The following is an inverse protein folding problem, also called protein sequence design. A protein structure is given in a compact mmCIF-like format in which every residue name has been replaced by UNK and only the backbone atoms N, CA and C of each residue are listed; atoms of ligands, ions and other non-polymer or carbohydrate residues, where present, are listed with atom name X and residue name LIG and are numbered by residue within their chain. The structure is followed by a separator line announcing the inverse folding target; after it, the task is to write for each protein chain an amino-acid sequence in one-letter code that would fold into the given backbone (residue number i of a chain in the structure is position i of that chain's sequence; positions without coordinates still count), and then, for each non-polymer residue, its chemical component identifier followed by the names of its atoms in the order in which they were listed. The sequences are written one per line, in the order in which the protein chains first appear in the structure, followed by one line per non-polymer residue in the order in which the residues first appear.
data_IF_799877636412
#
_entry.id   IF_799877636412
#
_cell.length_a   1.000
_cell.length_b   1.000
_cell.length_c   1.000
_cell.angle_alpha   90.00
_cell.angle_beta   90.00
_cell.angle_gamma   90.00
#
_symmetry.space_group_name_H-M   'P 1'
#
loop_
_entity.id
_entity.type
_entity.pdbx_description
1 polymer ?
#
# COMPACT_ATOMS: atom_id res chain seq x y z
N UNK A 1 -21.26 0.38 -2.78
CA UNK A 1 -21.15 1.49 -3.20
C UNK A 1 -20.19 2.40 -2.59
N UNK A 2 -20.10 2.50 -1.03
CA UNK A 2 -19.45 2.99 -0.25
C UNK A 2 -17.89 2.36 -0.54
N UNK A 3 -17.79 1.30 -0.02
CA UNK A 3 -16.72 0.33 0.19
C UNK A 3 -15.71 1.09 -1.34
N UNK A 4 -16.25 1.27 -2.48
CA UNK A 4 -15.92 1.47 -3.58
C UNK A 4 -15.04 2.46 -3.40
N UNK A 5 -16.16 3.47 -3.40
CA UNK A 5 -15.68 5.21 -3.08
C UNK A 5 -14.60 5.11 -2.58
N UNK A 6 -14.29 4.70 -1.00
CA UNK A 6 -13.23 4.58 -0.64
C UNK A 6 -12.47 4.15 -0.98
N UNK A 7 -12.33 2.95 -1.49
CA UNK A 7 -10.75 2.35 -2.09
C UNK A 7 -10.16 3.00 -2.87
N UNK A 8 -10.97 4.02 -3.89
CA UNK A 8 -10.56 4.65 -4.98
C UNK A 8 -9.88 6.18 -4.25
N UNK A 9 -10.55 6.57 -3.25
CA UNK A 9 -10.12 7.97 -2.33
C UNK A 9 -8.47 7.14 -1.79
N UNK A 10 -8.94 5.89 -1.28
CA UNK A 10 -7.55 5.17 -0.51
C UNK A 10 -6.25 5.39 -1.32
N UNK A 11 -6.21 4.78 -2.76
CA UNK A 11 -5.74 4.65 -4.00
C UNK A 11 -4.99 5.85 -4.50
N UNK A 12 -5.69 7.25 -4.71
CA UNK A 12 -5.28 8.69 -4.82
C UNK A 12 -4.49 8.88 -3.30
N UNK A 13 -4.84 8.97 -2.55
CA UNK A 13 -3.89 9.29 -1.00
C UNK A 13 -2.74 8.73 -1.08
N UNK A 14 -2.74 7.08 -1.22
CA UNK A 14 -1.62 6.23 -1.20
C UNK A 14 -0.26 7.44 -2.67
N UNK A 15 -0.63 7.31 -3.55
CA UNK A 15 -0.42 7.80 -5.11
C UNK A 15 0.52 9.12 -4.45
N UNK A 16 -0.27 10.22 -3.91
CA UNK A 16 0.01 11.75 -3.19
C UNK A 16 0.86 11.44 -2.49
N UNK A 17 0.70 10.63 -1.17
CA UNK A 17 1.67 10.79 -0.51
C UNK A 17 2.90 9.81 -0.76
N UNK A 18 3.11 8.74 -1.61
CA UNK A 18 4.32 8.52 -2.25
C UNK A 18 5.03 9.76 -3.11
N UNK A 19 4.57 10.51 -3.58
CA UNK A 19 5.03 11.43 -4.45
C UNK A 19 5.87 12.78 -3.40
N UNK A 20 4.79 12.81 -2.37
CA UNK A 20 5.55 13.79 -1.35
C UNK A 20 6.73 13.39 -0.55
N UNK A 21 5.91 12.02 -0.07
CA UNK A 21 7.31 11.54 0.76
C UNK A 21 9.09 11.68 -0.31
N UNK A 22 8.88 11.32 -1.51
CA UNK A 22 9.70 11.11 -2.25
C UNK A 22 10.59 12.36 -2.77
N UNK A 23 9.63 13.49 -2.24
CA UNK A 23 9.99 15.13 -2.55
C UNK A 23 10.98 15.62 -1.34
N UNK A 24 10.10 15.14 -0.24
CA UNK A 24 11.33 14.68 1.19
C UNK A 24 12.30 14.49 1.07
N UNK A 25 11.87 13.11 0.92
CA UNK A 25 13.62 12.34 0.60
C UNK A 25 14.86 12.99 -0.20
N UNK A 26 14.49 14.33 -1.11
CA UNK A 26 15.41 14.64 -2.20
C UNK A 26 15.89 15.72 -1.02
N UNK A 27 15.24 16.05 -0.49
CA UNK A 27 15.55 17.23 0.18
C UNK A 27 16.24 16.97 2.02
N UNK A 28 16.13 15.77 2.07
CA UNK A 28 16.59 14.92 3.61
C UNK A 28 17.33 13.60 3.41
N UNK A 29 16.44 12.75 3.95
CA UNK A 29 17.01 11.29 3.91
C UNK A 29 15.72 10.57 3.74
N UNK A 30 16.18 9.05 3.24
CA UNK A 30 15.09 8.28 3.16
C UNK A 30 14.56 8.16 4.60
N UNK A 31 15.08 7.97 5.76
CA UNK A 31 15.22 7.68 7.10
C UNK A 31 14.35 8.91 7.83
N UNK A 32 14.70 9.51 7.51
CA UNK A 32 14.11 10.65 8.19
C UNK A 32 12.78 11.66 7.38
N UNK A 33 12.67 11.13 6.11
CA UNK A 33 11.40 11.23 5.85
C UNK A 33 10.51 10.16 5.96
N UNK A 34 10.78 8.97 6.17
CA UNK A 34 10.32 7.78 6.62
C UNK A 34 9.72 8.12 7.81
N UNK A 35 10.86 7.94 8.76
CA UNK A 35 10.49 8.49 10.04
C UNK A 35 9.06 9.55 10.36
N UNK A 36 9.44 10.54 9.73
CA UNK A 36 8.84 11.77 9.92
C UNK A 36 7.07 11.48 9.62
N UNK A 37 7.30 10.60 8.40
CA UNK A 37 5.31 10.10 8.13
C UNK A 37 5.35 9.14 8.75
N UNK A 38 5.15 8.13 9.74
CA UNK A 38 4.98 7.50 10.24
C UNK A 38 4.74 8.45 11.96
N UNK A 39 5.65 9.31 12.22
CA UNK A 39 5.31 10.43 13.13
C UNK A 39 4.13 10.34 13.10
N UNK A 40 4.38 11.44 12.36
CA UNK A 40 2.66 12.18 11.82
C UNK A 40 1.38 11.69 11.56
N UNK A 41 1.93 10.42 11.26
CA UNK A 41 0.48 9.21 11.01
C UNK A 41 0.28 8.63 12.42
N UNK A 42 1.08 8.47 13.56
CA UNK A 42 1.17 8.45 14.79
C UNK A 42 -0.26 9.30 15.44
N UNK A 43 0.63 10.64 14.99
CA UNK A 43 -0.14 11.70 15.76
C UNK A 43 -2.00 11.97 15.09
N UNK A 44 -1.79 12.06 13.95
CA UNK A 44 -3.28 12.14 13.70
C UNK A 44 -3.95 10.52 14.11
N UNK A 45 -3.48 9.91 14.26
CA UNK A 45 -4.22 8.19 14.83
C UNK A 45 -4.95 8.68 16.49
N UNK A 46 -3.32 9.46 17.08
CA UNK A 46 -3.88 9.75 18.50
C UNK A 46 -5.45 10.99 18.84
N UNK A 47 -5.27 11.43 17.73
CA UNK A 47 -6.10 12.72 17.68
C UNK A 47 -7.51 12.04 17.38
N UNK A 48 -7.67 11.05 16.36
CA UNK A 48 -8.68 10.76 15.70
C UNK A 48 -9.16 9.62 16.89
N UNK A 49 -8.52 8.81 17.86
CA UNK A 49 -8.69 8.04 18.97
C UNK A 49 -8.84 8.97 20.12
N UNK A 50 -8.49 10.04 20.27
CA UNK A 50 -9.10 10.74 21.51
C UNK A 50 -10.65 11.50 21.39
N UNK A 51 -11.22 11.55 19.75
CA UNK A 51 -12.37 12.37 19.51
C UNK A 51 -13.25 11.32 19.04
N UNK A 52 -12.98 9.77 18.61
CA UNK A 52 -13.86 8.71 18.04
C UNK A 52 -14.50 7.65 19.78
N UNK A 53 -13.79 8.23 20.80
CA UNK A 53 -14.55 7.41 22.21
C UNK A 53 -13.68 6.69 22.50
N UNK A 54 -11.63 6.88 23.11
CA UNK A 54 -10.92 6.58 23.54
C UNK A 54 -11.20 5.12 23.79
N UNK A 55 -11.48 4.23 22.95
CA UNK A 55 -11.49 2.48 23.49
C UNK A 55 -10.11 2.15 23.93
N UNK A 56 -10.13 1.30 24.70
CA UNK A 56 -9.22 0.40 26.05
C UNK A 56 -8.08 0.41 25.22
N UNK A 57 -6.79 0.78 25.18
CA UNK A 57 -5.30 0.63 24.24
C UNK A 57 -5.19 -1.27 25.14
N UNK A 58 -5.52 -1.43 25.76
CA UNK A 58 -5.53 -3.02 26.44
C UNK A 58 -5.79 -4.20 25.51
N UNK A 59 -6.56 -3.63 25.05
CA UNK A 59 -7.36 -4.44 24.06
C UNK A 59 -6.53 -5.04 23.04
N UNK A 60 -5.23 -4.36 22.72
CA UNK A 60 -3.88 -4.90 21.91
C UNK A 60 -3.67 -6.03 22.83
N UNK A 61 -3.64 -5.93 23.90
CA UNK A 61 -3.24 -7.74 24.59
C UNK A 61 -3.88 -8.95 24.34
N UNK A 62 -4.83 -8.78 23.79
CA UNK A 62 -6.36 -9.59 23.54
C UNK A 62 -6.41 -9.86 22.24
N UNK A 63 -5.64 -9.60 20.89
CA UNK A 63 -5.29 -9.48 19.87
C UNK A 63 -4.62 -11.55 19.68
N UNK A 64 -5.10 -12.06 18.89
CA UNK A 64 -4.72 -13.39 18.57
C UNK A 64 -4.87 -13.43 16.91
N UNK A 65 -3.95 -14.08 16.04
CA UNK A 65 -2.65 -14.24 16.77
C UNK A 65 -1.40 -13.19 16.34
N UNK A 66 -0.80 -13.24 17.98
CA UNK A 66 0.27 -11.90 17.81
C UNK A 66 1.06 -11.71 16.84
N UNK A 67 1.03 -12.35 15.96
CA UNK A 67 2.10 -11.66 14.33
C UNK A 67 1.38 -10.51 13.76
N UNK A 68 -0.51 -10.44 13.95
CA UNK A 68 -1.24 -9.18 13.63
C UNK A 68 -0.33 -8.06 13.73
N UNK A 69 -0.07 -7.84 15.00
CA UNK A 69 0.38 -6.71 15.45
C UNK A 69 1.72 -5.99 15.04
N UNK A 70 2.48 -6.76 13.80
CA UNK A 70 3.13 -6.50 13.33
C UNK A 70 2.89 -5.88 11.91
N UNK A 71 1.51 -5.22 11.88
CA UNK A 71 1.46 -4.79 10.56
C UNK A 71 1.79 -3.14 10.50
N UNK A 72 2.14 -2.19 11.89
CA UNK A 72 3.10 -1.17 11.72
C UNK A 72 4.43 -1.46 11.37
N UNK A 73 4.99 -2.39 12.00
CA UNK A 73 6.54 -3.06 11.11
C UNK A 73 6.34 -2.73 9.48
N UNK A 74 5.64 -3.43 9.15
CA UNK A 74 5.27 -3.61 7.64
C UNK A 74 5.14 -2.68 6.68
N UNK A 75 4.32 -1.76 7.40
CA UNK A 75 3.46 0.05 7.09
C UNK A 75 5.06 0.62 6.81
N UNK A 76 6.10 0.58 8.17
CA UNK A 76 7.32 1.14 7.57
C UNK A 76 8.21 0.64 6.55
N UNK A 77 8.18 -0.69 6.93
CA UNK A 77 8.54 -1.24 5.20
C UNK A 77 7.65 -0.39 3.90
N UNK A 78 6.69 -0.61 4.02
CA UNK A 78 5.91 -0.37 2.65
C UNK A 78 6.28 1.12 2.42
N UNK A 79 6.25 2.14 3.73
CA UNK A 79 6.98 3.49 3.49
C UNK A 79 8.46 3.86 2.41
N UNK A 80 9.12 2.75 2.90
CA UNK A 80 10.80 2.77 2.39
C UNK A 80 11.06 2.16 1.24
N UNK A 81 10.20 1.36 0.74
CA UNK A 81 10.22 0.39 -0.47
C UNK A 81 9.41 1.51 -1.23
N UNK A 82 8.52 2.58 -1.08
CA UNK A 82 7.57 3.16 -1.56
C UNK A 82 8.51 4.05 -1.99
N UNK A 83 9.06 4.72 -1.37
CA UNK A 83 10.21 6.09 -1.59
C UNK A 83 11.33 5.51 -2.45
N UNK A 84 11.46 4.21 -2.11
CA UNK A 84 12.95 4.17 -2.95
C UNK A 84 12.31 3.44 -4.73
N UNK A 85 11.32 2.99 -4.64
CA UNK A 85 10.81 2.98 -6.08
C UNK A 85 10.33 3.89 -6.60
N UNK A 86 9.73 4.56 -5.95
CA UNK A 86 9.67 5.90 -6.90
C UNK A 86 10.49 6.95 -7.36
N UNK A 87 11.61 7.28 -6.41
CA UNK A 87 12.75 7.22 -6.92
C UNK A 87 13.68 7.05 -7.92
N UNK A 88 13.46 6.25 -8.30
CA UNK A 88 13.87 5.15 -9.29
C UNK A 88 13.33 5.04 -10.06
N UNK A 89 12.02 4.66 -10.22
CA UNK A 89 11.51 4.18 -11.42
C UNK A 89 10.48 5.64 -12.10
N UNK A 90 10.04 6.61 -11.01
CA UNK A 90 9.26 7.88 -10.90
C UNK A 90 7.70 7.47 -10.41
N UNK A 91 6.72 7.95 -10.49
CA UNK A 91 5.47 7.97 -9.56
C UNK A 91 4.28 6.83 -10.68
N UNK A 92 4.52 7.07 -11.70
CA UNK A 92 3.59 6.22 -12.52
C UNK A 92 3.96 4.52 -12.45
N UNK A 93 5.26 4.60 -12.85
CA UNK A 93 5.59 3.16 -12.78
C UNK A 93 5.41 2.53 -11.95
N UNK A 94 6.48 3.00 -10.81
CA UNK A 94 6.12 2.32 -9.73
C UNK A 94 4.85 1.90 -8.92
N UNK A 95 3.71 2.78 -9.03
CA UNK A 95 2.45 2.58 -8.77
C UNK A 95 1.87 1.11 -9.51
N UNK A 96 2.02 1.45 -10.76
CA UNK A 96 1.66 0.39 -11.43
C UNK A 96 2.41 -1.32 -10.73
N UNK A 97 3.56 -1.12 -10.54
CA UNK A 97 4.26 -2.15 -10.07
C UNK A 97 3.51 -2.69 -9.10
N UNK A 98 3.49 -1.42 -8.13
CA UNK A 98 2.88 -2.14 -6.94
C UNK A 98 1.34 -2.81 -6.61
N UNK A 99 0.58 -1.89 -7.57
CA UNK A 99 -0.99 -2.50 -8.04
C UNK A 99 -0.81 -3.89 -8.26
N UNK A 100 -0.13 -4.41 -9.29
CA UNK A 100 0.41 -5.67 -9.98
C UNK A 100 -0.04 -6.67 -8.74
N UNK A 101 1.51 -6.30 -7.70
CA UNK A 101 1.74 -6.95 -6.64
C UNK A 101 0.47 -7.38 -5.72
N UNK A 102 0.09 -6.07 -5.23
CA UNK A 102 -1.12 -6.06 -4.17
C UNK A 102 -2.27 -6.82 -4.97
N UNK A 103 -2.82 -7.20 -6.29
CA UNK A 103 -3.44 -8.02 -6.83
C UNK A 103 -3.25 -9.00 -6.88
N UNK A 104 -2.34 -9.90 -6.85
CA UNK A 104 -1.52 -10.82 -7.03
C UNK A 104 -1.54 -11.41 -5.86
N UNK A 105 -0.97 -10.61 -4.38
CA UNK A 105 -0.52 -11.22 -3.32
C UNK A 105 -2.04 -11.26 -2.56
N UNK A 106 -3.06 -10.36 -2.72
CA UNK A 106 -4.49 -10.15 -1.74
C UNK A 106 -5.23 -11.36 -2.55
N UNK A 107 -5.15 -11.80 -3.74
CA UNK A 107 -5.51 -12.95 -4.59
C UNK A 107 -4.81 -14.38 -3.47
N UNK A 108 -3.67 -14.50 -3.74
CA UNK A 108 -2.82 -15.69 -3.01
C UNK A 108 -3.69 -16.04 -1.51
N UNK A 109 -3.58 -14.78 -1.13
CA UNK A 109 -3.95 -14.63 0.56
C UNK A 109 -5.33 -15.38 0.66
N UNK A 110 -6.52 -14.65 -0.31
CA UNK A 110 -7.73 -15.42 -0.23
C UNK A 110 -8.03 -16.77 -0.55
N UNK A 111 -6.69 -17.07 -1.73
CA UNK A 111 -7.18 -18.53 -2.01
C UNK A 111 -6.25 -19.65 -1.17
N UNK A 112 -5.28 -19.64 -0.20
CA UNK A 112 -4.89 -19.93 0.76
C UNK A 112 -5.45 -19.83 1.98
N UNK A 113 -6.36 -18.47 2.66
CA UNK A 113 -7.24 -18.39 4.20
C UNK A 113 -6.44 -17.95 4.94
N UNK A 114 -5.48 -17.56 4.99
CA UNK A 114 -4.43 -17.01 5.59
C UNK A 114 -4.66 -15.43 6.32
N UNK A 115 -3.45 -15.14 7.10
CA UNK A 115 -3.83 -13.85 7.70
C UNK A 115 -5.11 -13.25 8.04
N UNK A 116 -6.11 -14.50 8.35
CA UNK A 116 -7.44 -13.90 8.80
C UNK A 116 -8.47 -13.79 8.23
N UNK A 117 -7.89 -13.96 6.68
CA UNK A 117 -8.91 -14.24 5.17
C UNK A 117 -9.82 -15.62 5.36
N UNK A 118 -11.23 -15.16 4.72
CA UNK A 118 -12.01 -16.67 4.54
C UNK A 118 -11.49 -17.06 3.71
N UNK A 119 -11.04 -18.55 3.29
CA UNK A 119 -10.87 -19.20 2.33
C UNK A 119 -11.55 -19.04 0.68
N UNK A 120 -11.18 -18.16 -0.04
CA UNK A 120 -11.90 -17.84 -1.26
C UNK A 120 -11.60 -19.43 -2.31
N UNK A 121 -13.12 -19.14 -3.63
CA UNK A 121 -12.98 -20.41 -4.31
C UNK A 121 -11.95 -19.74 -5.45
N UNK A 122 -11.46 -20.40 -6.34
CA UNK A 122 -10.55 -20.37 -7.51
C UNK A 122 -11.73 -20.17 -8.76
N UNK A 123 -11.31 -18.79 -9.03
CA UNK A 123 -11.97 -18.46 -10.43
C UNK A 123 -10.91 -18.09 -11.63
N UNK A 124 -11.17 -18.48 -12.75
CA UNK A 124 -10.33 -18.81 -13.62
C UNK A 124 -10.49 -17.03 -14.09
N UNK A 125 -11.67 -16.59 -14.20
CA UNK A 125 -11.93 -15.35 -14.31
C UNK A 125 -11.10 -14.30 -13.82
N UNK A 126 -10.98 -14.39 -12.73
CA UNK A 126 -9.99 -13.62 -11.67
C UNK A 126 -8.39 -13.62 -12.34
N UNK A 127 -7.98 -14.49 -12.29
CA UNK A 127 -6.64 -15.10 -12.99
C UNK A 127 -6.20 -13.86 -14.48
N UNK A 128 -7.80 -14.12 -15.21
CA UNK A 128 -7.90 -13.69 -16.58
C UNK A 128 -7.60 -11.71 -16.42
N UNK A 129 -8.21 -11.48 -15.63
CA UNK A 129 -8.30 -10.08 -14.90
C UNK A 129 -7.14 -9.72 -14.41
N UNK A 130 -6.42 -10.20 -13.48
CA UNK A 130 -5.40 -9.81 -13.59
C UNK A 130 -3.91 -10.41 -14.19
N UNK A 131 -3.83 -11.26 -15.18
CA UNK A 131 -3.27 -10.92 -16.18
C UNK A 131 -3.40 -10.08 -17.61
N UNK A 132 -5.37 -9.47 -17.34
CA UNK A 132 -4.98 -8.40 -18.66
C UNK A 132 -4.57 -7.20 -17.90
N UNK A 133 -4.23 -6.88 -16.31
CA UNK A 133 -3.93 -5.61 -15.96
C UNK A 133 -2.03 -5.75 -15.47
N UNK A 134 -1.74 -6.77 -15.89
CA UNK A 134 -0.56 -6.78 -16.31
C UNK A 134 0.26 -6.82 -17.36
N UNK A 135 -0.74 -7.06 -18.24
CA UNK A 135 -0.38 -6.81 -19.76
C UNK A 135 -1.08 -5.45 -19.94
N UNK A 136 -1.48 -4.82 -19.43
CA UNK A 136 -1.58 -3.16 -19.58
C UNK A 136 -0.55 -2.68 -18.94
N UNK A 137 0.01 -2.65 -17.83
CA UNK A 137 1.64 -2.43 -17.47
C UNK A 137 2.39 -2.49 -18.51
N UNK A 138 2.46 -3.74 -18.68
CA UNK A 138 3.80 -4.04 -19.73
C UNK A 138 3.65 -3.50 -20.98
N UNK A 139 2.29 -2.57 -21.64
CA UNK A 139 1.94 -2.19 -22.56
C UNK A 139 2.66 -0.39 -22.26
N UNK A 140 2.29 -0.06 -21.09
CA UNK A 140 2.46 1.17 -20.46
C UNK A 140 3.81 1.73 -20.25
N UNK A 141 4.95 0.36 -20.06
CA UNK A 141 6.07 0.60 -19.89
C UNK A 141 7.07 0.71 -21.54
N UNK A 142 5.97 0.15 -22.12
CA UNK A 142 7.15 -0.28 -23.70
C UNK A 142 6.87 0.97 -24.21
N UNK A 143 5.62 1.70 -23.93
CA UNK A 143 5.15 2.92 -24.66
C UNK A 143 6.03 4.11 -24.30
N UNK A 144 6.13 4.39 -23.17
CA UNK A 144 7.13 5.15 -22.25
C UNK A 144 8.41 5.42 -22.60
N UNK A 145 8.62 4.53 -23.37
CA UNK A 145 10.52 4.64 -23.29
C UNK A 145 10.74 4.74 -24.87
N UNK A 146 9.81 5.46 -26.07
CA UNK A 146 10.04 5.87 -27.34
C UNK A 146 9.98 6.90 -27.42
N UNK A 147 10.04 7.90 -26.34
CA UNK A 147 10.02 9.46 -26.19
C UNK A 147 11.19 10.07 -25.70
N UNK A 148 12.14 9.40 -25.11
CA UNK A 148 13.36 9.71 -24.63
C UNK A 148 14.40 9.33 -25.56
N UNK A 149 14.44 10.41 -26.97
CA UNK A 149 15.64 10.40 -27.16
C UNK A 149 15.69 11.51 -27.47
#
# INVERSE_FOLDING_TARGET
MWGIIVALISGLLMSVQGVMNTGVTKQTSLWVSAGFVQFSALIVCIIAWLITGRESISSLAKVSPKYMLLGGVIGAFITITVIESMKRLGPAKSVMLIVIMQIVSAYVIELMGILGTDKAKFYWEKVIGAAIAVTGVIIFFMCGEKNIK
#
